data_IF_878344760698
#
_entry.id   IF_878344760698
#
_cell.length_a   1.000
_cell.length_b   1.000
_cell.length_c   1.000
_cell.angle_alpha   90.00
_cell.angle_beta   90.00
_cell.angle_gamma   90.00
#
_symmetry.space_group_name_H-M   'P 1'
#
loop_
_entity.id
_entity.type
_entity.pdbx_description
1 polymer ?
#
# COMPACT_ATOMS: atom_id res chain seq x y z
N UNK A 1 -2.90 47.41 -3.62
CA UNK A 1 -3.29 46.44 -4.71
C UNK A 1 -2.94 45.11 -3.95
N UNK A 2 -3.68 44.36 -3.87
CA UNK A 2 -3.15 42.78 -3.50
C UNK A 2 -3.37 42.08 -4.36
N UNK A 3 -2.35 41.50 -4.63
CA UNK A 3 -2.28 39.97 -6.01
C UNK A 3 -2.43 39.27 -5.27
N UNK A 4 -3.86 38.73 -6.11
CA UNK A 4 -4.59 37.64 -5.59
C UNK A 4 -3.56 36.06 -5.80
N UNK A 5 -3.73 35.26 -4.50
CA UNK A 5 -2.94 34.44 -4.42
C UNK A 5 -2.99 33.09 -4.83
N UNK A 6 -4.53 32.82 -5.68
CA UNK A 6 -5.15 31.77 -5.83
C UNK A 6 -4.07 30.90 -6.93
N UNK A 7 -3.70 29.62 -7.04
CA UNK A 7 -2.98 29.15 -7.73
C UNK A 7 -3.44 28.78 -9.24
N UNK A 8 -3.00 28.68 -10.25
CA UNK A 8 -3.81 28.04 -11.50
C UNK A 8 -4.21 26.81 -11.36
N UNK A 9 -4.99 26.60 -12.07
CA UNK A 9 -5.33 24.85 -12.25
C UNK A 9 -4.80 24.07 -12.73
N UNK A 10 -4.16 23.17 -12.38
CA UNK A 10 -3.06 21.98 -12.81
C UNK A 10 -4.17 21.12 -13.36
N UNK A 11 -3.83 20.33 -14.70
CA UNK A 11 -3.86 18.85 -15.28
C UNK A 11 -3.73 17.64 -14.23
N UNK A 12 -4.60 16.59 -14.03
CA UNK A 12 -4.19 15.77 -13.18
C UNK A 12 -2.35 14.88 -13.92
N UNK A 13 -2.74 15.21 -15.55
CA UNK A 13 -1.02 14.68 -16.20
C UNK A 13 0.08 15.96 -15.64
N UNK A 14 0.07 16.87 -15.56
CA UNK A 14 0.50 18.19 -14.75
C UNK A 14 0.94 17.68 -13.26
N UNK A 15 -0.55 17.11 -12.35
CA UNK A 15 -0.15 16.96 -10.92
C UNK A 15 0.76 15.38 -10.74
N UNK A 16 0.55 14.73 -11.16
CA UNK A 16 1.20 13.46 -11.73
C UNK A 16 2.86 13.25 -12.20
N UNK A 17 3.22 14.38 -13.23
CA UNK A 17 4.27 14.56 -13.43
C UNK A 17 5.62 15.41 -12.46
N UNK A 18 4.83 15.92 -11.53
CA UNK A 18 5.17 16.50 -10.25
C UNK A 18 6.04 18.09 -10.49
N UNK A 19 5.63 18.58 -9.58
CA UNK A 19 6.31 19.69 -9.49
C UNK A 19 7.63 19.93 -9.18
N UNK A 20 8.30 20.12 -10.61
CA UNK A 20 10.07 19.89 -10.59
C UNK A 20 10.38 18.31 -10.74
N UNK A 21 11.31 18.11 -11.45
CA UNK A 21 12.26 17.27 -11.38
C UNK A 21 12.57 16.72 -10.41
N UNK A 22 12.56 15.30 -10.03
CA UNK A 22 13.01 15.10 -8.68
C UNK A 22 14.49 15.72 -8.25
N UNK A 23 14.85 16.74 -7.23
CA UNK A 23 15.67 17.10 -6.86
C UNK A 23 16.94 16.19 -6.92
N UNK A 24 17.76 16.46 -7.78
CA UNK A 24 19.05 15.42 -8.06
C UNK A 24 19.67 15.19 -6.66
N UNK A 25 19.15 14.26 -6.08
CA UNK A 25 20.05 14.24 -4.47
C UNK A 25 18.96 13.32 -3.82
N UNK A 26 17.35 13.87 -3.59
CA UNK A 26 16.17 12.89 -2.69
C UNK A 26 16.30 11.86 -3.39
N UNK A 27 17.68 10.81 -3.39
CA UNK A 27 17.04 9.31 -3.17
C UNK A 27 16.07 9.31 -2.31
N UNK A 28 15.05 8.29 -2.47
CA UNK A 28 14.61 7.65 -1.31
C UNK A 28 14.90 7.04 -0.47
N UNK A 29 14.94 7.17 0.72
CA UNK A 29 16.27 6.86 2.23
C UNK A 29 16.03 5.20 1.65
N UNK A 30 17.44 4.86 2.08
CA UNK A 30 17.69 3.19 1.94
C UNK A 30 16.60 2.88 3.01
N UNK A 31 15.97 1.28 2.76
CA UNK A 31 16.06 0.76 3.90
C UNK A 31 16.78 0.51 4.45
N UNK A 32 16.28 0.16 6.39
CA UNK A 32 17.23 0.11 7.36
C UNK A 32 18.00 -1.54 7.28
N UNK A 33 18.91 -1.61 6.66
CA UNK A 33 19.83 -3.06 6.50
C UNK A 33 19.29 -4.11 7.34
N UNK A 34 19.43 -3.49 8.60
CA UNK A 34 18.91 -4.62 9.49
C UNK A 34 17.30 -4.82 9.64
N UNK A 35 16.38 -4.16 9.34
CA UNK A 35 15.22 -4.70 8.88
C UNK A 35 14.62 -4.76 7.48
N UNK A 36 15.17 -4.52 6.71
CA UNK A 36 14.99 -4.65 5.31
C UNK A 36 14.40 -5.59 4.85
N UNK A 37 14.97 -7.22 4.84
CA UNK A 37 13.94 -8.13 4.74
C UNK A 37 13.02 -9.02 4.91
N UNK A 38 13.03 -7.93 6.67
CA UNK A 38 11.23 -8.22 6.99
C UNK A 38 10.07 -7.30 6.62
N UNK A 39 10.70 -6.00 5.92
CA UNK A 39 10.21 -4.57 5.51
C UNK A 39 9.62 -5.30 3.91
N UNK A 40 10.72 -5.95 3.35
CA UNK A 40 10.05 -6.28 2.45
C UNK A 40 9.11 -7.71 2.36
N UNK A 41 9.15 -8.60 3.47
CA UNK A 41 7.64 -9.60 3.19
C UNK A 41 6.37 -9.35 4.11
N UNK A 42 6.88 -8.82 5.19
CA UNK A 42 5.84 -8.35 6.16
C UNK A 42 5.37 -6.87 6.00
N UNK A 43 4.81 -7.02 4.94
CA UNK A 43 4.05 -5.95 4.13
C UNK A 43 2.53 -5.87 4.49
N UNK A 44 1.76 -4.44 4.95
CA UNK A 44 0.36 -4.47 5.26
C UNK A 44 -0.52 -5.23 4.20
N UNK A 45 0.09 -5.78 2.98
CA UNK A 45 -0.48 -6.17 2.30
C UNK A 45 -0.27 -8.01 2.15
N UNK A 46 0.78 -8.64 2.47
CA UNK A 46 1.22 -9.87 2.98
C UNK A 46 0.22 -10.30 4.18
N UNK A 47 0.10 -9.32 5.03
CA UNK A 47 -0.40 -9.81 6.18
C UNK A 47 -2.02 -10.05 5.86
N UNK A 48 -2.84 -8.96 5.18
CA UNK A 48 -3.90 -8.86 5.04
C UNK A 48 -4.51 -10.09 3.84
N UNK A 49 -3.46 -10.56 2.88
CA UNK A 49 -3.44 -11.96 2.07
C UNK A 49 -3.41 -13.05 3.06
N UNK A 50 -2.33 -13.23 3.90
CA UNK A 50 -2.77 -14.24 4.83
C UNK A 50 -4.28 -14.54 5.59
N UNK A 51 -4.57 -13.75 6.45
CA UNK A 51 -5.81 -13.30 6.52
C UNK A 51 -6.91 -13.62 6.08
N UNK A 52 -7.14 -13.37 4.88
CA UNK A 52 -8.09 -13.82 3.67
C UNK A 52 -8.23 -15.11 3.52
N UNK A 53 -6.73 -16.11 3.83
CA UNK A 53 -6.38 -17.19 3.68
C UNK A 53 -7.03 -17.87 4.01
N UNK A 54 -6.71 -17.64 5.98
CA UNK A 54 -7.35 -18.24 7.43
C UNK A 54 -8.46 -18.06 7.00
N UNK A 55 -9.31 -17.39 6.73
CA UNK A 55 -10.62 -16.92 6.93
C UNK A 55 -11.02 -17.87 5.51
N UNK A 56 -10.53 -18.49 4.74
CA UNK A 56 -10.92 -19.22 3.70
C UNK A 56 -10.94 -20.61 3.97
N UNK A 57 -10.20 -20.75 5.15
CA UNK A 57 -9.54 -22.13 5.28
C UNK A 57 -11.07 -22.28 6.49
N UNK A 58 -11.06 -21.62 7.32
CA UNK A 58 -11.93 -21.65 8.57
C UNK A 58 -13.87 -21.87 8.01
N UNK A 59 -14.12 -21.16 6.95
CA UNK A 59 -15.51 -21.10 6.46
C UNK A 59 -15.72 -22.70 5.40
N UNK A 60 -14.34 -23.20 5.41
CA UNK A 60 -14.54 -24.49 4.70
C UNK A 60 -14.57 -25.83 5.92
N UNK A 61 -13.47 -25.51 6.56
CA UNK A 61 -13.82 -26.31 7.94
C UNK A 61 -15.42 -26.16 8.73
N UNK A 62 -15.70 -25.43 8.74
CA UNK A 62 -16.94 -25.36 9.45
C UNK A 62 -18.16 -25.90 8.56
N UNK A 63 -17.93 -25.82 7.09
CA UNK A 63 -19.10 -26.27 6.17
C UNK A 63 -18.68 -27.75 5.74
N UNK A 64 -17.50 -28.41 6.21
CA UNK A 64 -17.05 -29.90 6.15
C UNK A 64 -17.62 -30.63 7.67
N UNK A 65 -17.29 -29.63 8.68
CA UNK A 65 -18.19 -30.33 10.06
C UNK A 65 -19.25 -30.62 10.17
N UNK A 66 -19.90 -29.17 9.39
CA UNK A 66 -21.42 -29.16 9.30
C UNK A 66 -22.65 -30.25 8.25
N UNK A 67 -21.70 -30.83 7.51
CA UNK A 67 -21.74 -32.16 6.74
C UNK A 67 -21.91 -33.34 7.14
N UNK A 68 -20.60 -33.52 8.41
CA UNK A 68 -20.15 -34.73 8.85
C UNK A 68 -21.56 -34.89 10.15
N UNK A 69 -21.75 -33.52 10.52
CA UNK A 69 -22.99 -33.35 11.96
C UNK A 69 -24.50 -34.04 11.08
N UNK A 70 -24.67 -34.12 9.56
CA UNK A 70 -25.72 -34.55 9.29
C UNK A 70 -25.66 -36.10 9.05
#
# INVERSE_FOLDING_TARGET
MTADKTPDPISSEQAQKGAEKPVKGRTLEHPNPKTETIDKVLTPTSIKDTERQAEAINRQADKAERRLDQ
#
